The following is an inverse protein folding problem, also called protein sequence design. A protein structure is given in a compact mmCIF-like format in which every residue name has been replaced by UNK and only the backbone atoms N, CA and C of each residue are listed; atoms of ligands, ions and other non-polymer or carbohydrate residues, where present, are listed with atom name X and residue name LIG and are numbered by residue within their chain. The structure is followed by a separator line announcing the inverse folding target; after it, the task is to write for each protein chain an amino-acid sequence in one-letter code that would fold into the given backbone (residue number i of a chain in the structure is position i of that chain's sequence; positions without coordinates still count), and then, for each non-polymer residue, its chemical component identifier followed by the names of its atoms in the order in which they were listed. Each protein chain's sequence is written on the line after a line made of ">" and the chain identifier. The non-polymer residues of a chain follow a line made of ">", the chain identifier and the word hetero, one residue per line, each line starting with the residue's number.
data_IF_233317597139
#
_entry.id   IF_233317597139
#
_cell.length_a   1.000
_cell.length_b   1.000
_cell.length_c   1.000
_cell.angle_alpha   90.00
_cell.angle_beta   90.00
_cell.angle_gamma   90.00
#
_symmetry.space_group_name_H-M   'P 1'
#
loop_
_entity.id
_entity.type
_entity.pdbx_description
1 polymer ?
#
# COMPACT_ATOMS: atom_id res chain seq x y z
N UNK A 1 -11.71 6.41 19.80
CA UNK A 1 -11.77 7.84 19.06
C UNK A 1 -10.28 8.34 19.72
N UNK A 2 -9.19 7.84 18.53
CA UNK A 2 -8.00 8.97 19.06
C UNK A 2 -7.82 9.37 17.75
N UNK A 3 -6.68 10.53 17.44
CA UNK A 3 -5.50 10.09 16.06
C UNK A 3 -4.46 9.04 16.29
N UNK A 4 -4.67 8.90 15.40
CA UNK A 4 -3.39 8.11 15.32
C UNK A 4 -2.40 8.75 13.77
N UNK A 5 -1.15 8.36 14.31
CA UNK A 5 -0.04 8.78 13.45
C UNK A 5 0.88 7.44 12.76
N UNK A 6 0.70 6.97 11.78
CA UNK A 6 1.78 5.75 10.92
C UNK A 6 2.74 6.44 10.16
N UNK A 7 3.94 6.08 10.21
CA UNK A 7 4.77 6.21 8.96
C UNK A 7 4.80 5.57 7.95
N UNK A 8 5.28 5.88 6.66
CA UNK A 8 5.12 5.42 5.13
C UNK A 8 5.35 3.72 5.51
N UNK A 9 5.24 3.14 4.99
CA UNK A 9 5.90 1.63 4.99
C UNK A 9 6.29 1.33 3.37
N UNK A 10 7.29 0.96 3.32
CA UNK A 10 7.97 0.75 1.18
C UNK A 10 7.62 -1.34 1.81
N UNK A 11 7.32 -2.03 0.59
CA UNK A 11 8.31 -3.70 0.41
C UNK A 11 8.69 -3.36 -0.72
N UNK A 12 9.85 -4.35 -1.06
CA UNK A 12 10.52 -4.28 -2.33
C UNK A 12 10.54 -5.99 -2.61
N UNK A 13 9.66 -6.40 -3.25
CA UNK A 13 9.29 -7.64 -3.56
C UNK A 13 10.26 -8.40 -4.60
N UNK A 14 10.56 -7.72 -5.59
CA UNK A 14 11.41 -7.97 -6.62
C UNK A 14 12.40 -6.87 -6.77
N UNK A 15 13.43 -7.10 -7.14
CA UNK A 15 14.66 -5.81 -7.17
C UNK A 15 15.92 -6.61 -8.15
N UNK A 16 15.96 -7.28 -9.41
CA UNK A 16 17.48 -7.62 -10.48
C UNK A 16 17.39 -6.39 -10.22
N UNK A 17 17.37 -4.49 -10.15
CA UNK A 17 18.05 -3.50 -11.38
C UNK A 17 18.74 -3.33 -9.99
N UNK A 18 20.17 -2.79 -9.94
CA UNK A 18 20.65 -2.00 -9.17
C UNK A 18 19.96 -0.50 -9.21
N UNK A 19 19.82 -0.14 -7.78
CA UNK A 19 19.14 1.84 -7.73
C UNK A 19 17.07 1.21 -7.89
N UNK A 20 17.23 0.25 -7.50
CA UNK A 20 15.34 -0.07 -7.31
C UNK A 20 15.40 -0.04 -5.75
N UNK A 21 15.65 1.31 -5.15
CA UNK A 21 15.14 1.23 -3.89
C UNK A 21 14.15 1.90 -2.77
N UNK A 22 13.96 2.18 -1.71
CA UNK A 22 12.67 3.44 -1.31
C UNK A 22 12.52 4.29 -2.11
N UNK A 23 13.18 5.04 -1.67
CA UNK A 23 13.62 5.94 -2.70
C UNK A 23 13.16 6.49 -4.51
N UNK A 24 13.65 5.21 -4.63
CA UNK A 24 13.06 5.53 -6.02
C UNK A 24 11.21 4.61 -6.14
N UNK A 25 11.39 3.72 -5.62
CA UNK A 25 9.49 3.58 -5.38
C UNK A 25 8.92 4.83 -5.00
N UNK A 26 9.39 5.17 -4.45
CA UNK A 26 8.53 6.85 -3.63
C UNK A 26 8.06 7.54 -5.05
N UNK A 27 9.98 8.19 -5.87
CA UNK A 27 9.89 8.99 -6.32
C UNK A 27 8.72 8.42 -8.13
N UNK A 28 9.20 7.08 -8.27
CA UNK A 28 8.28 6.91 -9.34
C UNK A 28 6.93 6.99 -9.16
N UNK A 29 6.03 6.87 -8.04
CA UNK A 29 4.90 6.88 -7.59
C UNK A 29 4.72 8.26 -7.63
N UNK A 30 5.34 9.48 -6.85
CA UNK A 30 4.91 10.81 -6.40
C UNK A 30 5.21 11.38 -8.21
N UNK A 31 5.99 10.90 -9.28
CA UNK A 31 6.31 11.93 -10.52
C UNK A 31 4.91 11.44 -11.01
N UNK A 32 4.51 9.52 -11.26
CA UNK A 32 3.68 9.40 -11.95
C UNK A 32 2.53 9.79 -11.71
N UNK A 33 1.71 10.07 -10.31
CA UNK A 33 0.70 10.49 -9.71
C UNK A 33 0.63 11.79 -9.37
N UNK A 34 1.67 12.95 -9.28
CA UNK A 34 2.27 13.98 -9.29
C UNK A 34 1.50 14.05 -7.73
N UNK A 35 1.73 13.69 -6.75
CA UNK A 35 1.30 13.23 -5.16
C UNK A 35 2.76 13.47 -4.72
N UNK A 36 2.36 13.68 -3.15
CA UNK A 36 3.82 13.68 -2.00
C UNK A 36 3.33 12.88 -1.04
N UNK A 37 4.34 11.77 -0.89
CA UNK A 37 4.09 10.87 0.42
C UNK A 37 5.04 10.96 1.46
N UNK A 38 4.55 11.93 2.26
CA UNK A 38 5.33 12.31 3.28
C UNK A 38 6.12 10.94 4.22
N UNK A 39 6.77 10.90 5.07
CA UNK A 39 7.49 10.27 6.18
C UNK A 39 6.16 9.58 6.91
N UNK A 40 5.08 10.18 7.59
CA UNK A 40 4.41 9.58 8.48
C UNK A 40 2.71 10.51 7.78
N UNK A 41 1.93 9.86 8.05
CA UNK A 41 0.09 10.36 7.74
C UNK A 41 -0.73 10.56 9.00
N UNK A 42 -1.01 11.74 9.66
CA UNK A 42 -2.02 11.32 11.11
C UNK A 42 -3.28 11.39 10.65
N UNK A 43 -4.28 10.45 10.83
CA UNK A 43 -5.42 10.66 10.45
C UNK A 43 -6.82 10.26 11.99
N UNK A 44 -7.35 11.41 11.92
CA UNK A 44 -8.79 11.04 12.91
C UNK A 44 -9.56 9.77 12.17
N UNK A 45 -9.69 9.00 13.60
CA UNK A 45 -10.66 7.68 12.84
C UNK A 45 -11.42 7.48 14.70
N UNK A 46 -12.76 6.89 13.96
CA UNK A 46 -13.24 6.27 15.23
C UNK A 46 -14.09 4.90 14.51
N UNK A 47 -14.01 4.17 15.62
CA UNK A 47 -15.07 2.75 15.40
C UNK A 47 -15.54 2.31 16.66
N UNK A 48 -16.84 1.64 16.74
CA UNK A 48 -16.66 1.06 17.90
C UNK A 48 -17.81 -0.12 17.72
N UNK A 49 -17.65 -0.69 18.45
CA UNK A 49 -18.53 -2.12 19.02
C UNK A 49 -19.11 -2.76 20.21
N UNK A 50 -19.90 -2.98 20.04
CA UNK A 50 -21.06 -3.36 21.10
C UNK A 50 -21.36 -4.29 21.28
N UNK A 51 -21.20 -5.33 22.37
CA UNK A 51 -21.50 -6.72 22.32
C UNK A 51 -22.78 -6.75 22.94
N UNK A 52 -23.55 -7.69 22.44
CA UNK A 52 -24.69 -8.17 22.68
C UNK A 52 -24.79 -8.77 24.31
N UNK A 53 -26.36 -8.74 24.92
CA UNK A 53 -26.62 -8.68 26.16
C UNK A 53 -25.87 -10.43 26.58
N UNK A 54 -25.83 -11.41 25.62
CA UNK A 54 -25.01 -12.87 26.05
C UNK A 54 -24.19 -13.25 24.87
N UNK A 55 -23.05 -12.05 24.72
CA UNK A 55 -21.91 -12.25 24.03
C UNK A 55 -20.93 -11.77 24.35
N UNK A 56 -19.44 -12.30 24.44
CA UNK A 56 -18.09 -11.81 24.31
C UNK A 56 -17.84 -11.42 23.08
N UNK A 57 -16.84 -10.17 22.91
CA UNK A 57 -16.39 -9.62 21.56
C UNK A 57 -15.35 -9.43 21.66
N UNK A 58 -14.28 -10.34 20.57
CA UNK A 58 -12.86 -9.55 20.82
C UNK A 58 -12.63 -8.98 19.18
N UNK A 59 -11.98 -7.87 19.53
CA UNK A 59 -11.81 -6.94 18.33
C UNK A 59 -10.40 -6.56 18.04
N UNK A 60 -10.08 -6.48 16.80
CA UNK A 60 -8.59 -5.59 16.58
C UNK A 60 -8.87 -4.58 15.22
N UNK A 61 -8.06 -3.28 15.79
CA UNK A 61 -8.44 -2.39 15.03
C UNK A 61 -6.79 -2.23 14.14
N UNK A 62 -7.22 -3.04 12.67
CA UNK A 62 -5.79 -2.73 12.20
C UNK A 62 -5.72 -1.49 11.29
N UNK A 63 -4.24 -0.52 10.98
CA UNK A 63 -4.43 0.43 10.10
C UNK A 63 -4.36 0.49 9.08
N UNK A 64 -5.09 0.72 7.89
CA UNK A 64 -5.42 0.65 6.53
C UNK A 64 -4.82 1.81 5.60
N UNK A 65 -3.94 0.86 4.31
CA UNK A 65 -3.18 1.83 4.00
C UNK A 65 -3.62 2.18 2.19
N UNK A 66 -3.83 3.42 2.35
CA UNK A 66 -3.63 3.56 0.11
C UNK A 66 -1.67 2.59 -0.15
N UNK A 67 -2.16 1.71 -1.20
CA UNK A 67 -0.86 1.24 -1.90
C UNK A 67 -0.94 2.09 -3.26
N UNK A 68 0.53 2.19 -3.73
CA UNK A 68 0.97 2.63 -4.50
C UNK A 68 2.15 1.39 -5.10
N UNK A 69 2.06 1.09 -6.66
CA UNK A 69 3.08 -0.12 -6.83
C UNK A 69 4.04 1.06 -8.38
N UNK A 70 4.95 0.56 -8.04
CA UNK A 70 6.14 0.52 -9.05
C UNK A 70 6.87 -1.07 -9.76
N UNK A 71 6.21 -0.75 -10.95
CA UNK A 71 6.65 -1.89 -11.47
C UNK A 71 7.99 -1.57 -12.99
N UNK A 72 9.29 -2.40 -12.72
CA UNK A 72 9.93 -2.60 -13.98
C UNK A 72 9.57 -3.67 -14.62
N UNK A 73 9.11 -3.38 -15.90
CA UNK A 73 9.25 -4.76 -16.83
C UNK A 73 10.77 -4.28 -18.20
N UNK A 74 11.14 -5.50 -17.84
CA UNK A 74 12.81 -5.40 -18.81
C UNK A 74 12.70 -6.95 -19.28
N UNK A 75 12.78 -6.37 -20.53
CA UNK A 75 13.01 -8.02 -21.92
C UNK A 75 11.66 -8.79 -21.70
N UNK A 76 10.31 -7.96 -21.32
CA UNK A 76 8.99 -8.68 -21.91
C UNK A 76 9.07 -9.41 -19.95
N UNK A 77 9.92 -9.20 -18.91
CA UNK A 77 9.68 -9.44 -17.55
C UNK A 77 9.43 -8.78 -16.50
N UNK A 78 8.94 -9.11 -16.06
CA UNK A 78 9.41 -8.03 -14.11
C UNK A 78 10.51 -8.39 -13.76
N UNK A 79 11.61 -7.48 -14.17
CA UNK A 79 12.71 -7.70 -13.31
C UNK A 79 12.43 -6.75 -11.73
N UNK A 80 11.61 -5.69 -11.28
CA UNK A 80 11.13 -4.98 -10.39
C UNK A 80 9.90 -4.90 -9.72
N UNK A 81 9.73 -5.02 -8.24
CA UNK A 81 8.50 -4.95 -8.38
C UNK A 81 8.42 -4.33 -6.58
N UNK A 82 7.83 -3.15 -6.48
CA UNK A 82 7.94 -2.24 -5.32
C UNK A 82 6.55 -1.87 -4.85
N UNK A 83 6.40 -1.19 -3.81
CA UNK A 83 4.95 -0.82 -3.06
C UNK A 83 5.34 0.05 -2.07
N UNK A 84 4.72 1.38 -1.90
CA UNK A 84 5.00 2.22 -0.91
C UNK A 84 3.51 2.46 -0.62
N UNK A 85 3.21 2.58 1.18
CA UNK A 85 1.94 2.73 1.56
C UNK A 85 1.75 3.49 2.33
N UNK A 86 0.74 4.52 2.80
CA UNK A 86 0.66 5.82 3.20
C UNK A 86 -0.92 5.69 3.68
N UNK A 87 -0.70 5.51 4.94
CA UNK A 87 -1.78 5.57 6.27
C UNK A 87 -3.02 6.35 6.06
N UNK A 88 -4.41 5.68 5.24
CA UNK A 88 -5.61 6.40 5.11
C UNK A 88 -6.71 6.50 5.77
N UNK A 89 -7.29 4.80 6.64
CA UNK A 89 -8.09 4.86 7.47
C UNK A 89 -7.86 3.55 8.64
N UNK A 90 -8.60 2.71 9.14
CA UNK A 90 -8.67 2.26 10.08
C UNK A 90 -9.67 0.99 9.99
N UNK A 91 -9.15 -0.64 9.98
CA UNK A 91 -10.54 -1.79 10.00
C UNK A 91 -10.92 -2.19 11.28
N UNK A 92 -11.86 -1.85 11.14
CA UNK A 92 -11.98 -3.14 12.87
C UNK A 92 -12.55 -4.56 12.43
N UNK A 93 -11.78 -5.63 12.84
CA UNK A 93 -12.09 -7.08 12.96
C UNK A 93 -13.15 -7.49 13.84
N UNK A 94 -13.72 -8.11 13.62
CA UNK A 94 -14.67 -8.55 14.87
C UNK A 94 -14.59 -10.36 15.14
N UNK A 95 -14.71 -10.88 16.17
CA UNK A 95 -15.58 -12.07 16.59
C UNK A 95 -16.18 -12.07 17.67
N UNK A 96 -17.11 -12.68 18.16
CA UNK A 96 -18.08 -13.43 19.14
C UNK A 96 -18.23 -14.71 19.34
N UNK A 97 -18.44 -14.77 20.73
CA UNK A 97 -18.77 -15.90 21.13
C UNK A 97 -19.78 -16.29 22.45
N UNK A 98 -20.02 -17.07 23.38
CA UNK A 98 -20.79 -16.92 23.95
C UNK A 98 -20.10 -16.95 25.54
N UNK A 99 -18.89 -17.15 25.12
CA UNK A 99 -17.38 -17.37 26.65
C UNK A 99 -17.00 -16.73 26.05
N UNK A 100 -15.50 -16.25 26.70
CA UNK A 100 -14.19 -16.08 26.70
C UNK A 100 -13.64 -17.05 26.11
N UNK A 101 -13.52 -18.10 27.07
CA UNK A 101 -12.87 -19.13 26.08
C UNK A 101 -12.72 -20.30 25.04
N UNK A 102 -14.30 -19.62 24.54
CA UNK A 102 -14.45 -19.90 23.34
C UNK A 102 -14.57 -19.04 21.92
N UNK A 103 -13.88 -17.59 22.53
CA UNK A 103 -13.36 -17.10 20.98
C UNK A 103 -12.31 -17.72 20.43
N UNK A 104 -12.53 -17.80 19.12
CA UNK A 104 -11.83 -18.25 18.24
C UNK A 104 -10.99 -17.19 17.81
N UNK A 105 -9.62 -16.93 18.53
CA UNK A 105 -9.04 -15.53 18.04
C UNK A 105 -7.93 -15.75 16.89
N UNK A 106 -7.82 -17.42 16.16
CA UNK A 106 -7.51 -17.41 14.99
C UNK A 106 -8.28 -17.37 13.77
N UNK A 107 -9.66 -17.40 13.66
CA UNK A 107 -10.32 -16.07 12.82
C UNK A 107 -10.19 -15.12 12.70
N UNK A 108 -9.19 -14.41 13.47
CA UNK A 108 -8.97 -12.52 13.06
C UNK A 108 -7.10 -13.00 13.07
N UNK A 109 -6.51 -14.03 12.43
CA UNK A 109 -5.16 -13.55 12.16
C UNK A 109 -5.07 -13.54 10.95
N UNK A 110 -4.76 -12.26 10.43
CA UNK A 110 -4.22 -11.63 8.98
C UNK A 110 -2.94 -12.43 8.46
N UNK A 111 -2.64 -13.12 7.51
CA UNK A 111 -1.74 -13.87 7.39
C UNK A 111 -0.51 -13.24 6.32
N UNK A 112 -1.44 -11.93 5.71
CA UNK A 112 -0.83 -11.42 4.95
C UNK A 112 -1.29 -9.68 4.74
N UNK A 113 -0.55 -8.95 3.64
CA UNK A 113 -1.12 -7.84 3.06
C UNK A 113 -2.09 -8.40 2.24
N UNK A 114 -3.68 -7.82 2.12
CA UNK A 114 -4.80 -7.84 1.59
C UNK A 114 -5.64 -6.45 1.52
N UNK A 115 -6.26 -6.39 0.00
CA UNK A 115 -7.71 -5.17 0.60
C UNK A 115 -7.99 -5.56 1.62
N UNK A 116 -8.91 -4.66 2.47
CA UNK A 116 -10.07 -4.99 3.23
C UNK A 116 -11.64 -4.44 2.56
N UNK A 117 -11.11 -3.64 1.45
CA UNK A 117 -12.25 -3.17 1.07
C UNK A 117 -13.32 -4.10 0.72
N UNK A 118 -14.92 -3.91 0.42
CA UNK A 118 -15.84 -4.98 0.07
C UNK A 118 -15.92 -4.59 -1.09
N UNK A 119 -15.76 -3.51 -1.48
CA UNK A 119 -15.68 -2.77 -3.10
C UNK A 119 -14.38 -2.58 -3.50
N UNK A 120 -13.26 -3.59 -3.77
CA UNK A 120 -12.18 -2.84 -4.37
C UNK A 120 -12.48 -1.75 -5.40
N UNK A 121 -11.21 -1.20 -5.10
CA UNK A 121 -11.13 -0.37 -6.41
C UNK A 121 -10.54 -0.62 -7.36
N UNK A 122 -11.18 0.49 -8.96
CA UNK A 122 -10.30 0.13 -10.19
C UNK A 122 -8.90 0.22 -10.06
N UNK A 123 -8.02 -0.16 -10.14
CA UNK A 123 -6.41 0.37 -10.41
C UNK A 123 -6.50 1.02 -11.39
N UNK A 124 -5.49 2.27 -11.06
CA UNK A 124 -5.02 3.67 -12.01
C UNK A 124 -3.57 3.12 -12.24
N UNK A 125 -3.36 3.03 -13.89
CA UNK A 125 -1.84 2.56 -13.92
C UNK A 125 -1.59 3.99 -15.09
N UNK A 126 -0.27 3.73 -14.52
CA UNK A 126 0.62 5.29 -15.41
C UNK A 126 1.67 4.10 -16.06
N UNK A 127 2.37 3.94 -17.23
CA UNK A 127 3.49 4.52 -17.69
C UNK A 127 4.20 5.59 -17.87
N UNK A 128 5.31 5.30 -17.23
CA UNK A 128 6.83 7.02 -17.49
C UNK A 128 7.85 6.34 -17.58
N UNK A 129 8.65 7.62 -18.03
CA UNK A 129 9.90 7.68 -18.37
C UNK A 129 10.55 6.97 -16.87
N UNK A 130 11.84 6.10 -17.58
CA UNK A 130 11.86 5.53 -16.59
C UNK A 130 13.06 6.35 -15.61
N UNK A 131 13.34 6.55 -14.39
CA UNK A 131 14.03 7.68 -13.78
C UNK A 131 15.50 7.62 -13.51
N UNK A 132 15.58 6.09 -13.87
CA UNK A 132 17.31 5.42 -14.07
C UNK A 132 17.53 5.60 -15.15
N UNK A 133 16.50 6.45 -16.44
CA UNK A 133 17.23 6.52 -17.41
C UNK A 133 18.18 7.40 -18.11
N UNK A 134 19.34 7.70 -18.10
CA UNK A 134 20.06 8.48 -19.13
C UNK A 134 19.37 9.54 -19.32
N UNK A 135 19.22 10.29 -20.06
CA UNK A 135 18.38 11.28 -21.59
C UNK A 135 19.36 11.91 -22.76
N UNK A 136 19.06 11.30 -23.49
CA UNK A 136 19.56 12.20 -25.18
C UNK A 136 18.62 12.27 -25.45
N UNK A 137 19.16 13.51 -26.52
CA UNK A 137 17.73 13.96 -27.78
C UNK A 137 18.93 13.88 -29.27
N UNK A 138 18.02 13.70 -30.05
CA UNK A 138 18.31 13.80 -31.51
C UNK A 138 17.44 14.39 -32.50
N UNK A 139 17.56 15.41 -32.87
CA UNK A 139 16.58 15.84 -33.93
C UNK A 139 17.02 14.46 -34.94
N UNK A 140 15.56 13.82 -35.60
CA UNK A 140 15.81 12.51 -36.66
C UNK A 140 15.86 13.25 -37.97
N UNK A 141 15.59 14.61 -37.90
CA UNK A 141 14.93 14.93 -39.21
C UNK A 141 16.30 15.31 -40.11
N UNK A 142 17.32 16.62 -38.78
CA UNK A 142 18.71 16.92 -38.88
C UNK A 142 19.72 15.44 -39.10
N UNK A 143 19.40 14.89 -38.80
CA UNK A 143 20.31 13.65 -38.73
C UNK A 143 20.31 12.66 -39.87
N UNK A 144 18.81 12.78 -40.68
CA UNK A 144 18.59 11.86 -42.00
C UNK A 144 19.03 12.73 -43.11
N UNK A 145 18.88 13.78 -43.13
CA UNK A 145 19.37 14.85 -44.12
C UNK A 145 20.70 15.03 -44.08
#
# INVERSE_FOLDING_TARGET
>A
SQSLTKSKEVSINVNFSVGFTSEFIQASVEYGFGITIGEQNTIERSVSTTAGPNEYVYYKVYATYRKYQAIRISHGNISDDGSIYKLTGIWLSTTSADSLGNIDQGSLIETGERCVLTVPSTDIEKEILDLAAATERLNLTDALN
#
